data_IF_280332671861
#
_entry.id   IF_280332671861
#
_cell.length_a   1.000
_cell.length_b   1.000
_cell.length_c   1.000
_cell.angle_alpha   90.00
_cell.angle_beta   90.00
_cell.angle_gamma   90.00
#
_symmetry.space_group_name_H-M   'P 1'
#
loop_
_entity.id
_entity.type
_entity.pdbx_description
1 polymer ?
#
# COMPACT_ATOMS: atom_id res chain seq x y z
N UNK A 1 -13.93 14.47 -6.76
CA UNK A 1 -13.91 14.30 -5.42
C UNK A 1 -12.66 13.10 -5.14
N UNK A 2 -11.27 13.81 -4.38
CA UNK A 2 -10.39 12.28 -3.99
C UNK A 2 -10.49 12.78 -2.59
N UNK A 3 -10.55 11.75 -2.36
CA UNK A 3 -9.87 10.60 -0.31
C UNK A 3 -8.66 10.30 -0.55
N UNK A 4 -8.15 10.84 0.00
CA UNK A 4 -6.74 10.44 0.51
C UNK A 4 -6.94 10.01 1.97
N UNK A 5 -6.38 8.93 2.19
CA UNK A 5 -5.93 8.42 3.63
C UNK A 5 -4.31 7.98 3.80
N UNK A 6 -3.70 8.40 4.57
CA UNK A 6 -2.42 8.69 4.83
C UNK A 6 -1.79 8.44 6.51
N UNK A 7 -1.18 7.26 6.44
CA UNK A 7 -0.32 6.83 7.29
C UNK A 7 1.21 6.78 7.75
N UNK A 8 1.90 7.81 8.24
CA UNK A 8 3.36 7.29 8.51
C UNK A 8 3.49 7.14 9.92
N UNK A 9 4.58 6.08 10.21
CA UNK A 9 5.09 5.89 11.90
C UNK A 9 6.29 5.20 11.26
N UNK A 10 7.31 5.45 12.71
CA UNK A 10 8.57 4.62 12.62
C UNK A 10 8.37 3.37 12.89
N UNK A 11 9.01 2.14 12.27
CA UNK A 11 8.34 1.01 12.73
C UNK A 11 9.71 0.31 12.95
N UNK A 12 10.09 -1.07 13.43
CA UNK A 12 10.96 -1.99 13.55
C UNK A 12 11.31 -2.50 12.22
N UNK A 13 12.25 -2.50 11.67
CA UNK A 13 12.30 -3.61 10.36
C UNK A 13 11.45 -4.84 10.51
N UNK A 14 11.30 -5.61 11.42
CA UNK A 14 10.40 -6.66 11.45
C UNK A 14 8.94 -6.42 11.39
N UNK A 15 9.01 -5.03 12.01
CA UNK A 15 7.50 -4.68 12.47
C UNK A 15 6.84 -4.18 10.62
N UNK A 16 7.73 -3.16 10.19
CA UNK A 16 7.40 -3.20 8.59
C UNK A 16 7.19 -4.36 7.58
N UNK A 17 8.22 -5.46 7.90
CA UNK A 17 8.11 -6.70 7.06
C UNK A 17 6.66 -7.28 7.49
N UNK A 18 6.08 -7.19 9.15
CA UNK A 18 4.51 -7.53 9.39
C UNK A 18 3.63 -6.96 8.14
N UNK A 19 3.77 -5.67 8.40
CA UNK A 19 2.61 -4.34 8.18
C UNK A 19 2.31 -4.76 6.59
N UNK A 20 3.52 -5.24 5.94
CA UNK A 20 3.76 -5.45 4.10
C UNK A 20 2.81 -7.21 4.38
N UNK A 21 3.01 -7.92 4.98
CA UNK A 21 2.47 -9.51 5.22
C UNK A 21 1.43 -9.15 5.43
N UNK A 22 0.50 -7.91 6.18
CA UNK A 22 -1.05 -8.08 6.42
C UNK A 22 -1.63 -7.57 4.83
N UNK A 23 -0.73 -6.34 4.61
CA UNK A 23 -1.19 -6.17 3.14
C UNK A 23 -1.31 -6.97 2.24
N UNK A 24 -0.61 -8.06 1.84
CA UNK A 24 -0.60 -9.16 1.25
C UNK A 24 -1.56 -9.98 1.54
N UNK A 25 -2.18 -10.32 2.34
CA UNK A 25 -2.85 -10.78 2.88
C UNK A 25 -4.50 -10.51 2.38
N UNK A 26 -4.52 -9.33 2.76
CA UNK A 26 -5.89 -8.61 1.98
C UNK A 26 -6.02 -8.70 0.85
N UNK A 27 -4.66 -8.59 -0.05
CA UNK A 27 -4.76 -8.87 -1.95
C UNK A 27 -4.99 -9.51 -2.08
N UNK A 28 -4.95 -10.84 -1.10
CA UNK A 28 -4.71 -12.34 -1.74
C UNK A 28 -6.38 -13.06 -1.77
N UNK A 29 -7.17 -12.43 -1.21
CA UNK A 29 -8.81 -12.51 -1.40
C UNK A 29 -9.24 -12.51 -2.13
N UNK A 30 -10.51 -13.02 -1.77
CA UNK A 30 -11.36 -12.97 -3.45
C UNK A 30 -12.47 -11.50 -3.38
N UNK A 31 -13.01 -11.00 -2.11
CA UNK A 31 -13.33 -10.63 -1.69
C UNK A 31 -12.69 -9.04 -1.34
N UNK A 32 -13.61 -8.04 -0.84
CA UNK A 32 -12.97 -6.81 -0.50
C UNK A 32 -11.70 -6.48 0.41
N UNK A 33 -10.88 -6.13 -0.06
CA UNK A 33 -9.71 -5.45 1.11
C UNK A 33 -9.86 -4.94 1.91
N UNK A 34 -9.26 -5.15 3.46
CA UNK A 34 -9.73 -3.84 4.62
C UNK A 34 -8.48 -3.56 4.70
N UNK A 35 -7.97 -1.81 4.34
CA UNK A 35 -6.36 -1.71 4.18
C UNK A 35 -6.56 -0.59 5.98
N UNK A 36 -5.43 -0.74 6.72
CA UNK A 36 -5.68 -0.61 7.70
C UNK A 36 -4.18 0.79 7.97
N UNK A 37 -4.87 1.76 7.95
CA UNK A 37 -3.77 2.91 8.08
C UNK A 37 -4.14 3.48 9.43
N UNK A 38 -3.06 3.38 10.12
CA UNK A 38 -3.05 4.17 11.38
C UNK A 38 -4.59 3.67 12.47
N UNK A 39 -5.35 4.40 12.61
CA UNK A 39 -6.40 4.20 13.36
C UNK A 39 -7.62 4.01 12.36
N UNK A 40 -7.67 3.86 11.35
CA UNK A 40 -8.33 4.14 10.21
C UNK A 40 -8.45 2.71 9.25
N UNK A 41 -9.84 2.44 8.83
CA UNK A 41 -9.72 0.99 8.08
C UNK A 41 -10.52 1.62 6.87
N UNK A 42 -9.89 1.15 5.93
CA UNK A 42 -10.21 1.58 4.68
C UNK A 42 -10.69 0.14 3.84
N UNK A 43 -12.32 0.35 3.24
CA UNK A 43 -12.17 -0.84 2.15
C UNK A 43 -11.88 -0.73 0.97
N UNK A 44 -11.92 -1.94 0.18
CA UNK A 44 -11.34 -1.77 -1.37
C UNK A 44 -11.41 -2.53 -1.67
N UNK A 45 -11.71 -2.53 -2.89
CA UNK A 45 -12.04 -4.13 -3.80
C UNK A 45 -11.01 -3.95 -5.08
N UNK A 46 -9.93 -4.85 -4.79
CA UNK A 46 -9.06 -5.04 -5.89
C UNK A 46 -9.90 -5.55 -6.96
N UNK A 47 -8.79 -5.25 -8.55
CA UNK A 47 -9.22 -6.28 -9.33
C UNK A 47 -8.39 -7.33 -9.72
N UNK A 48 -9.09 -8.33 -10.60
CA UNK A 48 -8.39 -9.09 -11.18
C UNK A 48 -6.53 -8.83 -11.54
N UNK A 49 -6.72 -7.48 -11.89
CA UNK A 49 -5.18 -6.98 -12.79
C UNK A 49 -5.05 -5.26 -11.76
N UNK A 50 -3.85 -5.41 -11.31
CA UNK A 50 -3.17 -4.57 -10.74
C UNK A 50 -2.22 -4.09 -11.65
N UNK A 51 -1.74 -2.60 -11.27
CA UNK A 51 -0.85 -2.17 -11.74
C UNK A 51 0.23 -1.89 -10.87
N UNK A 52 1.59 -3.02 -10.64
CA UNK A 52 2.20 -2.55 -9.71
C UNK A 52 3.61 -2.28 -10.06
N UNK A 53 3.67 -1.19 -8.83
CA UNK A 53 5.09 -0.31 -9.15
C UNK A 53 6.06 -0.51 -7.93
N UNK A 54 7.41 -0.72 -8.19
CA UNK A 54 8.26 -0.84 -7.18
C UNK A 54 9.50 -0.02 -7.83
N UNK A 55 9.68 1.20 -6.28
CA UNK A 55 10.98 1.91 -6.57
C UNK A 55 11.95 1.90 -5.91
N UNK A 56 13.16 1.83 -6.64
CA UNK A 56 13.84 1.89 -5.15
C UNK A 56 14.88 3.32 -5.42
N UNK A 57 15.28 4.07 -4.17
CA UNK A 57 16.42 5.06 -4.24
C UNK A 57 17.88 4.84 -3.49
N UNK A 58 18.41 5.52 -4.01
CA UNK A 58 19.49 5.87 -2.99
C UNK A 58 20.56 7.10 -3.26
N UNK A 59 20.42 7.42 -1.87
CA UNK A 59 21.28 8.99 -1.74
C UNK A 59 22.10 8.86 -1.03
N UNK A 60 23.16 9.33 -1.50
CA UNK A 60 24.11 10.23 -0.95
C UNK A 60 24.57 11.07 -0.24
N UNK A 61 24.66 11.91 0.59
CA UNK A 61 24.71 13.30 0.79
C UNK A 61 25.73 13.63 1.96
N UNK A 62 27.21 14.23 1.65
CA UNK A 62 28.07 14.60 2.61
C UNK A 62 27.55 15.06 4.27
N UNK A 63 26.69 15.81 3.88
CA UNK A 63 26.27 16.63 5.28
C UNK A 63 25.08 16.03 5.66
N UNK A 64 24.33 15.23 5.18
CA UNK A 64 23.13 14.70 6.02
C UNK A 64 23.10 13.16 5.89
N UNK A 65 24.22 12.66 5.66
CA UNK A 65 24.42 11.08 5.35
C UNK A 65 23.57 10.17 4.31
N UNK A 66 23.63 9.02 4.25
CA UNK A 66 22.83 8.31 3.38
C UNK A 66 21.29 8.15 3.67
N UNK A 67 20.67 8.00 2.44
CA UNK A 67 19.47 8.01 2.78
C UNK A 67 18.85 6.92 1.63
N UNK A 68 18.02 5.78 2.01
CA UNK A 68 17.85 4.44 1.24
C UNK A 68 16.09 4.85 1.51
N UNK A 69 15.01 4.68 0.08
CA UNK A 69 13.77 4.89 -0.26
C UNK A 69 13.17 3.11 -0.75
N UNK A 70 12.29 2.75 -0.30
CA UNK A 70 11.58 1.74 -1.31
C UNK A 70 9.74 2.29 -1.26
N UNK A 71 9.69 2.82 -2.68
CA UNK A 71 8.24 3.37 -3.15
C UNK A 71 7.94 1.85 -3.48
N UNK A 72 6.29 1.82 -2.82
CA UNK A 72 5.14 0.66 -3.45
C UNK A 72 4.10 1.41 -4.07
N UNK A 73 3.78 1.19 -5.46
CA UNK A 73 1.99 2.13 -5.78
C UNK A 73 1.69 0.99 -6.16
N UNK A 74 0.62 0.59 -5.37
CA UNK A 74 -0.10 -0.54 -6.59
C UNK A 74 -1.48 0.53 -7.08
N UNK A 75 -2.34 -0.02 -8.24
CA UNK A 75 -3.36 0.82 -8.43
C UNK A 75 -4.31 0.17 -9.51
N UNK A 76 -5.50 0.04 -9.18
CA UNK A 76 -6.33 -0.82 -10.51
C UNK A 76 -7.81 0.45 -9.97
N UNK A 77 -8.51 -0.36 -11.19
CA UNK A 77 -10.01 0.32 -11.65
C UNK A 77 -10.95 -0.92 -10.72
N UNK A 78 -11.78 -0.58 -9.55
CA UNK A 78 -12.34 -1.33 -9.02
C UNK A 78 -13.27 -1.61 -10.11
N UNK A 79 -13.80 -3.15 -9.64
CA UNK A 79 -14.60 -4.01 -10.43
C UNK A 79 -16.06 -3.24 -9.83
N UNK A 80 -16.95 -3.38 -10.99
CA UNK A 80 -18.33 -2.38 -10.63
C UNK A 80 -18.92 -3.76 -10.23
N UNK A 81 -20.03 -2.83 -9.14
CA UNK A 81 -20.21 -4.31 -8.28
C UNK A 81 -21.75 -4.45 -8.97
N UNK A 82 -22.23 -5.66 -9.23
CA UNK A 82 -23.28 -5.71 -9.80
C UNK A 82 -23.66 -5.42 -11.05
N UNK A 83 -23.90 -4.69 -10.58
CA UNK A 83 -24.03 -4.71 -11.36
C UNK A 83 -24.52 -4.46 -12.22
N UNK A 84 -24.53 -4.35 -12.09
CA UNK A 84 -24.47 -4.09 -12.89
C UNK A 84 -24.85 -4.06 -13.22
N UNK A 85 -25.00 -4.07 -13.45
CA UNK A 85 -25.10 -4.18 -14.29
C UNK A 85 -25.60 -4.08 -14.28
#
# INVERSE_FOLDING_TARGET
>A
MVDKTLSAEELTRDEAAERLRELADELEGDGPASIRTGNKTVSLRPSPTIAYELGVRERSSILRGSRETITLKMDWKPPKASDEE
#
